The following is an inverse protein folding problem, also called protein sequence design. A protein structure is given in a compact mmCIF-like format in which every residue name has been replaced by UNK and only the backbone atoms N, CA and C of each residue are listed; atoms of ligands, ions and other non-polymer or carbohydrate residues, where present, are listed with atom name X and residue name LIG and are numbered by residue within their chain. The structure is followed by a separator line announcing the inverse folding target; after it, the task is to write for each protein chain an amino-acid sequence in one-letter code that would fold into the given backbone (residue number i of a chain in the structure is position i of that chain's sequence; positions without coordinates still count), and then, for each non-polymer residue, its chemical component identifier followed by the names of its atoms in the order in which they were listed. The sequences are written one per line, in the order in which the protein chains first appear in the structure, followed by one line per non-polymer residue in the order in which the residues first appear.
data_IF_170469016534
#
_entry.id   IF_170469016534
#
_cell.length_a   1.000
_cell.length_b   1.000
_cell.length_c   1.000
_cell.angle_alpha   90.00
_cell.angle_beta   90.00
_cell.angle_gamma   90.00
#
_symmetry.space_group_name_H-M   'P 1'
#
loop_
_entity.id
_entity.type
_entity.pdbx_description
1 polymer ?
#
# COMPACT_ATOMS: atom_id res chain seq x y z
N UNK A 1 3.24 -6.37 -16.58
CA UNK A 1 3.36 -7.26 -15.56
C UNK A 1 3.20 -8.09 -14.88
N UNK A 2 4.09 -9.40 -14.87
CA UNK A 2 2.99 -11.00 -14.50
C UNK A 2 2.24 -10.69 -13.58
N UNK A 3 1.15 -11.48 -13.81
CA UNK A 3 0.25 -11.64 -12.64
C UNK A 3 1.03 -12.15 -11.46
N UNK A 4 1.51 -12.54 -11.23
CA UNK A 4 2.29 -13.10 -10.20
C UNK A 4 2.83 -12.30 -9.08
N UNK A 5 3.71 -11.01 -9.54
CA UNK A 5 4.78 -10.37 -9.67
C UNK A 5 3.46 -9.06 -8.84
N UNK A 6 2.37 -9.11 -9.60
CA UNK A 6 1.22 -7.96 -9.16
C UNK A 6 0.73 -8.49 -7.58
N UNK A 7 0.35 -9.90 -7.67
CA UNK A 7 0.04 -10.39 -6.13
C UNK A 7 0.60 -10.37 -5.14
N UNK A 8 1.92 -10.76 -5.44
CA UNK A 8 3.40 -10.61 -4.38
C UNK A 8 3.90 -8.65 -4.11
N UNK A 9 2.99 -7.68 -5.18
CA UNK A 9 3.70 -6.86 -4.65
C UNK A 9 2.14 -6.45 -3.66
N UNK A 10 0.95 -6.80 -3.70
CA UNK A 10 0.30 -5.95 -3.21
C UNK A 10 -0.36 -6.93 -1.89
N UNK A 11 0.17 -8.37 -2.10
CA UNK A 11 -0.82 -8.99 -1.16
C UNK A 11 0.56 -9.77 -0.64
N UNK A 12 1.09 -9.96 -1.09
CA UNK A 12 2.58 -10.66 -0.28
C UNK A 12 3.36 -10.11 0.86
N UNK A 13 3.34 -10.95 1.98
CA UNK A 13 4.26 -10.03 3.37
C UNK A 13 5.75 -10.29 3.05
N UNK A 14 6.36 -11.31 1.85
CA UNK A 14 7.21 -11.88 2.32
C UNK A 14 8.74 -10.85 0.93
N UNK A 15 9.60 -11.43 1.39
CA UNK A 15 10.58 -10.41 0.49
C UNK A 15 10.93 -9.04 0.71
N UNK A 16 11.48 -7.91 -0.18
CA UNK A 16 11.80 -6.61 0.30
C UNK A 16 10.95 -6.07 -1.40
N UNK A 17 10.73 -3.98 -0.69
CA UNK A 17 10.96 -3.53 -1.98
C UNK A 17 11.63 -2.18 -1.06
N UNK A 18 11.68 -1.64 -2.57
CA UNK A 18 12.67 -0.42 -2.05
C UNK A 18 11.86 0.58 -2.20
N UNK A 19 12.49 1.75 -1.89
CA UNK A 19 11.30 3.13 -1.38
C UNK A 19 10.50 3.58 -2.55
N UNK A 20 11.10 3.71 -4.08
CA UNK A 20 10.47 4.29 -5.01
C UNK A 20 9.36 2.96 -5.75
N UNK A 21 9.44 1.74 -5.44
CA UNK A 21 8.31 0.79 -5.45
C UNK A 21 7.33 1.23 -4.30
N UNK A 22 7.57 1.00 -3.18
CA UNK A 22 6.78 1.54 -2.06
C UNK A 22 5.82 2.84 -2.21
N UNK A 23 6.60 3.97 -2.68
CA UNK A 23 5.97 5.11 -3.34
C UNK A 23 5.29 5.18 -4.16
N UNK A 24 5.20 4.45 -5.19
CA UNK A 24 4.49 4.57 -6.59
C UNK A 24 3.43 3.73 -6.08
N UNK A 25 3.67 2.16 -6.23
CA UNK A 25 2.74 1.57 -5.32
C UNK A 25 1.04 2.16 -4.43
N UNK A 26 1.86 2.56 -3.24
CA UNK A 26 1.05 3.29 -2.30
C UNK A 26 0.31 4.58 -2.58
N UNK A 27 1.06 5.34 -3.88
CA UNK A 27 0.29 6.46 -4.42
C UNK A 27 -1.02 6.11 -5.54
N UNK A 28 -0.49 4.88 -6.07
CA UNK A 28 -1.91 4.10 -6.82
C UNK A 28 -2.86 3.59 -5.73
N UNK A 29 -2.21 2.89 -4.67
CA UNK A 29 -3.52 2.98 -3.81
C UNK A 29 -4.16 4.26 -3.37
N UNK A 30 -3.92 5.28 -3.22
CA UNK A 30 -4.49 6.70 -2.71
C UNK A 30 -5.09 7.05 -3.75
N UNK A 31 -4.59 6.64 -4.78
CA UNK A 31 -5.55 7.49 -6.36
C UNK A 31 -6.90 6.67 -6.33
N UNK A 32 -6.74 5.24 -5.86
CA UNK A 32 -8.05 4.53 -6.04
C UNK A 32 -9.06 5.04 -5.61
N UNK A 33 -8.59 5.15 -3.91
CA UNK A 33 -9.48 5.69 -3.30
C UNK A 33 -10.26 7.17 -3.40
N UNK A 34 -9.09 7.98 -4.30
CA UNK A 34 -10.25 9.08 -5.04
C UNK A 34 -11.37 9.07 -5.94
N UNK A 35 -10.92 8.19 -6.54
CA UNK A 35 -12.31 8.20 -7.45
C UNK A 35 -13.47 7.99 -7.05
N UNK A 36 -13.94 6.85 -5.82
CA UNK A 36 -14.95 6.53 -5.59
C UNK A 36 -15.59 7.88 -4.94
N UNK A 37 -14.48 8.85 -4.12
CA UNK A 37 -14.87 10.06 -3.11
C UNK A 37 -15.47 11.09 -4.51
N UNK A 38 -14.23 11.27 -5.30
CA UNK A 38 -15.02 12.33 -6.56
C UNK A 38 -16.57 11.97 -6.96
N UNK A 39 -16.73 10.31 -7.39
CA UNK A 39 -18.27 9.99 -7.92
C UNK A 39 -19.17 10.46 -6.79
N UNK A 40 -18.93 10.63 -5.40
CA UNK A 40 -19.83 10.73 -4.25
C UNK A 40 -19.97 12.55 -4.43
N UNK A 41 -19.16 12.82 -5.09
CA UNK A 41 -19.04 14.18 -4.86
C UNK A 41 -20.02 15.23 -6.19
N UNK A 42 -19.39 14.61 -7.35
CA UNK A 42 -20.32 14.68 -8.35
C UNK A 42 -21.66 14.40 -8.58
N UNK A 43 -22.00 13.68 -7.98
CA UNK A 43 -24.03 13.02 -7.82
C UNK A 43 -24.27 13.54 -6.62
N UNK A 44 -23.64 14.80 -6.24
CA UNK A 44 -24.70 15.76 -4.97
C UNK A 44 -25.71 16.04 -5.07
N UNK A 45 -26.73 15.42 -4.31
CA UNK A 45 -28.58 15.43 -4.49
C UNK A 45 -28.68 14.22 -5.10
N UNK A 46 -28.27 13.28 -5.88
CA UNK A 46 -28.95 11.93 -6.14
C UNK A 46 -28.58 10.71 -5.04
N UNK A 47 -29.18 10.74 -3.98
CA UNK A 47 -29.19 9.75 -2.92
C UNK A 47 -29.07 8.38 -3.51
N UNK A 48 -29.32 7.96 -4.23
CA UNK A 48 -28.92 6.60 -5.08
C UNK A 48 -27.36 6.11 -5.66
N UNK A 49 -27.04 7.16 -6.41
CA UNK A 49 -26.31 7.51 -6.69
C UNK A 49 -24.63 7.38 -5.08
N UNK A 50 -25.17 8.57 -4.84
CA UNK A 50 -24.02 8.25 -3.42
C UNK A 50 -24.17 7.22 -2.65
N UNK A 51 -25.58 6.78 -2.17
CA UNK A 51 -25.00 5.96 -1.08
C UNK A 51 -24.57 4.39 -2.09
N UNK A 52 -24.40 4.30 -3.31
CA UNK A 52 -23.82 3.39 -4.67
C UNK A 52 -22.01 3.45 -4.36
N UNK A 53 -21.67 4.61 -4.29
CA UNK A 53 -20.36 4.86 -4.88
C UNK A 53 -19.66 5.20 -3.08
N UNK A 54 -20.40 5.30 -2.57
CA UNK A 54 -20.09 4.88 -0.87
C UNK A 54 -20.14 3.61 -0.34
N UNK A 55 -20.61 2.69 -0.87
CA UNK A 55 -20.49 1.24 -1.21
C UNK A 55 -18.83 0.94 -1.58
N UNK A 56 -18.87 1.61 -2.67
CA UNK A 56 -17.49 1.13 -3.55
C UNK A 56 -16.47 1.77 -2.73
N UNK A 57 -16.20 2.78 -2.09
CA UNK A 57 -15.47 3.23 -1.35
C UNK A 57 -14.88 2.51 -0.11
N UNK A 58 -15.77 2.04 0.18
CA UNK A 58 -15.79 1.29 1.84
C UNK A 58 -15.09 0.07 1.17
N UNK A 59 -15.25 -1.01 -0.19
CA UNK A 59 -14.70 -1.69 -0.56
C UNK A 59 -13.41 -1.70 -0.99
N UNK A 60 -12.99 -0.29 -1.46
CA UNK A 60 -11.72 0.19 -2.06
C UNK A 60 -10.86 0.55 -0.86
N UNK A 61 -11.12 1.04 -0.07
CA UNK A 61 -10.63 1.56 1.64
C UNK A 61 -10.10 0.04 1.98
N UNK A 62 -10.65 -0.85 2.48
CA UNK A 62 -10.38 -2.14 2.68
C UNK A 62 -9.82 -2.74 2.07
N UNK A 63 -9.78 -3.20 0.80
CA UNK A 63 -8.38 -3.65 -0.23
C UNK A 63 -6.95 -2.89 0.04
N UNK A 64 -7.42 -1.38 -0.32
CA UNK A 64 -6.61 -0.28 -0.06
C UNK A 64 -4.87 -0.57 1.58
N UNK A 65 -5.99 -0.85 2.41
CA UNK A 65 -5.62 -0.86 3.62
C UNK A 65 -4.58 -2.15 3.41
N UNK A 66 -5.33 -3.11 3.03
CA UNK A 66 -4.74 -4.53 3.36
C UNK A 66 -3.23 -4.63 2.80
N UNK A 67 -3.46 -3.85 1.28
CA UNK A 67 -2.36 -3.75 0.20
C UNK A 67 -0.94 -2.66 1.16
N UNK A 68 -1.28 -1.88 1.88
CA UNK A 68 -1.16 -0.35 2.36
C UNK A 68 -0.11 -1.38 3.37
N UNK A 69 -0.64 -2.25 4.37
CA UNK A 69 0.24 -2.95 5.09
C UNK A 69 1.13 -4.18 4.10
N UNK A 70 0.82 -4.41 3.45
CA UNK A 70 1.45 -5.79 2.55
C UNK A 70 2.88 -4.95 2.07
N UNK A 71 2.73 -3.60 1.73
CA UNK A 71 3.85 -2.84 1.07
C UNK A 71 4.70 -2.46 2.23
N UNK A 72 4.28 -1.73 3.58
CA UNK A 72 4.74 -1.42 5.09
C UNK A 72 5.33 -2.87 5.07
N UNK A 73 5.16 -3.47 5.27
CA UNK A 73 6.06 -5.15 5.94
C UNK A 73 7.10 -5.48 5.07
N UNK A 74 6.98 -5.11 3.64
CA UNK A 74 7.96 -5.84 2.65
C UNK A 74 8.94 -4.30 2.67
N UNK A 75 8.54 -3.25 3.19
CA UNK A 75 9.34 -1.78 3.38
C UNK A 75 10.17 -2.19 4.58
N UNK A 76 9.55 -2.25 6.03
CA UNK A 76 10.20 -2.44 6.74
C UNK A 76 10.90 -3.63 6.74
N UNK A 77 11.03 -4.76 6.21
CA UNK A 77 12.02 -6.02 5.82
C UNK A 77 12.87 -5.06 5.62
N UNK A 78 13.04 -3.96 4.12
CA UNK A 78 14.08 -3.54 3.33
C UNK A 78 14.85 -3.19 4.38
N UNK A 79 14.24 -2.55 5.78
CA UNK A 79 15.26 -2.14 6.79
C UNK A 79 16.21 -3.03 7.86
N UNK A 80 15.34 -4.48 7.46
CA UNK A 80 15.79 -5.75 7.98
C UNK A 80 15.24 -5.67 9.62
N UNK A 81 13.80 -4.41 9.39
CA UNK A 81 13.25 -4.42 10.64
C UNK A 81 12.05 -5.62 10.53
N UNK A 82 11.44 -5.67 11.70
CA UNK A 82 10.11 -6.38 11.98
C UNK A 82 9.12 -6.20 10.90
N UNK A 83 7.98 -6.64 10.40
CA UNK A 83 7.38 -6.26 9.84
C UNK A 83 5.87 -6.32 10.94
N UNK A 84 5.70 -6.67 11.49
CA UNK A 84 4.64 -5.89 12.94
C UNK A 84 4.46 -4.70 12.87
N UNK A 85 5.18 -4.02 13.01
CA UNK A 85 5.67 -2.36 12.74
C UNK A 85 4.44 -1.86 11.77
N UNK A 86 4.46 -2.84 10.77
CA UNK A 86 3.16 -2.42 9.67
C UNK A 86 2.26 -2.08 10.10
N UNK A 87 1.46 -2.52 11.06
CA UNK A 87 0.44 -2.12 11.47
C UNK A 87 0.06 -0.73 12.29
N UNK A 88 1.85 0.30 12.14
CA UNK A 88 1.13 1.63 12.85
C UNK A 88 0.72 2.39 11.38
N UNK A 89 0.77 1.61 10.32
CA UNK A 89 -0.05 2.32 8.68
C UNK A 89 -1.76 2.76 9.36
N UNK A 90 -2.36 1.94 10.47
CA UNK A 90 -3.49 2.38 11.21
C UNK A 90 -3.59 3.28 11.64
N UNK A 91 -2.73 3.88 12.26
CA UNK A 91 -2.70 5.02 13.35
C UNK A 91 -2.49 6.27 12.07
N UNK A 92 -1.35 5.77 11.22
CA UNK A 92 -0.19 7.24 10.52
C UNK A 92 -0.80 7.19 9.49
N UNK A 93 -1.17 6.08 8.14
CA UNK A 93 -1.64 6.27 6.73
C UNK A 93 -0.64 7.06 6.20
N UNK A 94 -0.98 8.21 5.72
CA UNK A 94 -0.23 8.85 4.67
C UNK A 94 1.10 9.72 5.62
N UNK A 95 1.03 9.41 6.71
CA UNK A 95 2.57 9.92 7.38
C UNK A 95 3.57 8.97 6.95
N UNK A 96 2.95 7.87 7.98
CA UNK A 96 3.76 6.29 7.95
C UNK A 96 4.19 5.91 6.30
N UNK A 97 3.43 5.97 5.31
CA UNK A 97 3.64 6.10 3.98
C UNK A 97 4.86 6.89 3.71
N UNK A 98 4.69 8.01 3.78
CA UNK A 98 6.16 9.42 3.83
C UNK A 98 7.23 8.96 4.08
N UNK A 99 7.21 8.58 5.58
CA UNK A 99 8.34 8.25 6.58
C UNK A 99 9.20 7.14 5.85
N UNK A 100 8.49 6.22 5.62
CA UNK A 100 9.18 5.07 4.56
C UNK A 100 9.29 5.02 3.39
N UNK A 101 8.80 6.02 2.53
CA UNK A 101 9.00 6.16 1.34
C UNK A 101 10.35 7.09 1.17
N UNK A 102 10.36 7.80 2.27
CA UNK A 102 11.81 8.97 1.97
C UNK A 102 13.10 8.27 2.74
N UNK A 103 12.95 6.99 3.64
CA UNK A 103 13.94 6.82 4.53
C UNK A 103 14.82 5.62 3.22
N UNK A 104 16.15 5.36 3.52
CA UNK A 104 16.92 4.65 2.19
C UNK A 104 17.04 3.12 2.72
N UNK A 105 16.56 2.21 2.17
CA UNK A 105 17.02 0.67 2.56
C UNK A 105 18.34 0.35 2.40
N UNK A 106 18.74 -0.95 3.85
CA UNK A 106 19.83 -1.37 4.06
C UNK A 106 20.38 -2.04 2.90
N UNK A 107 21.02 -1.72 2.35
CA UNK A 107 22.65 -2.07 1.33
C UNK A 107 22.97 -4.01 1.44
N UNK A 108 22.96 -4.20 0.05
CA UNK A 108 22.90 -5.61 0.43
C UNK A 108 21.83 -7.06 0.72
N UNK A 109 21.82 -7.83 1.04
CA UNK A 109 21.53 -9.09 1.63
C UNK A 109 20.88 -8.72 3.37
N UNK A 110 19.77 -9.11 3.30
CA UNK A 110 19.43 -9.55 4.83
C UNK A 110 18.72 -10.28 4.88
N UNK A 111 18.05 -11.06 5.70
CA UNK A 111 17.18 -12.16 6.41
C UNK A 111 15.76 -12.19 5.53
N UNK A 112 15.38 -11.12 4.99
CA UNK A 112 14.19 -11.20 4.55
C UNK A 112 14.45 -11.15 2.57
N UNK A 113 16.04 -11.30 2.15
CA UNK A 113 16.04 -11.42 0.77
C UNK A 113 17.57 -10.66 0.37
N UNK A 114 17.91 -11.09 -0.98
CA UNK A 114 19.01 -10.82 -1.49
C UNK A 114 19.00 -9.35 -1.57
N UNK A 115 17.95 -8.94 -2.40
CA UNK A 115 17.71 -7.83 -3.01
C UNK A 115 16.61 -6.85 -2.84
N UNK A 116 15.96 -5.39 -2.92
CA UNK A 116 14.57 -5.29 -2.71
C UNK A 116 14.32 -5.39 -4.58
N UNK A 117 12.48 -5.47 -3.98
CA UNK A 117 11.94 -5.43 -5.52
C UNK A 117 11.53 -6.93 -5.56
N UNK A 118 11.83 -7.95 -4.87
CA UNK A 118 12.19 -9.55 -5.91
C UNK A 118 11.45 -10.38 -3.87
N UNK A 119 10.41 -11.05 -4.41
CA UNK A 119 10.21 -12.29 -2.92
C UNK A 119 11.41 -12.82 -2.52
N UNK A 120 11.40 -13.13 -1.43
CA UNK A 120 12.14 -13.65 -0.57
C UNK A 120 12.64 -14.88 -0.98
#
# INVERSE_FOLDING_TARGET
MDSKAFLWLFFGLSGRIGRITHFWAGLLLYLARLYPVYMIIANTGDEAAQTTWGGVFLIVLGAAIVCHISLAVKRLHDFNASGWFAFLFLLGDILFWIVLSLIPGQPGPNRFGSRPNSPK
#
